data_IF_922953475178
#
_entry.id   IF_922953475178
#
_cell.length_a   1.000
_cell.length_b   1.000
_cell.length_c   1.000
_cell.angle_alpha   90.00
_cell.angle_beta   90.00
_cell.angle_gamma   90.00
#
_symmetry.space_group_name_H-M   'P 1'
#
loop_
_entity.id
_entity.type
_entity.pdbx_description
1 polymer ?
#
# COMPACT_ATOMS: atom_id res chain seq x y z
N UNK A 1 -13.77 -1.58 -22.74
CA UNK A 1 -13.33 -3.26 -21.78
C UNK A 1 -14.71 -3.09 -20.55
N UNK A 2 -15.88 -4.32 -21.37
CA UNK A 2 -16.71 -4.98 -20.63
C UNK A 2 -16.10 -5.00 -19.33
N UNK A 3 -16.86 -4.59 -18.03
CA UNK A 3 -16.85 -5.60 -16.64
C UNK A 3 -18.31 -5.92 -16.43
N UNK A 4 -18.18 -7.12 -16.22
CA UNK A 4 -19.66 -7.89 -15.85
C UNK A 4 -18.99 -8.21 -14.26
N UNK A 5 -20.13 -8.07 -13.32
CA UNK A 5 -20.23 -8.36 -11.96
C UNK A 5 -21.21 -10.04 -11.91
N UNK A 6 -20.08 -10.75 -11.42
CA UNK A 6 -21.16 -12.07 -10.72
C UNK A 6 -21.20 -12.54 -9.38
N UNK A 7 -22.06 -12.83 -8.72
CA UNK A 7 -21.96 -13.43 -7.47
C UNK A 7 -22.38 -14.87 -7.52
N UNK A 8 -21.32 -15.37 -6.75
CA UNK A 8 -21.09 -16.50 -6.90
C UNK A 8 -20.61 -17.72 -5.57
N UNK A 9 -21.64 -18.58 -5.41
CA UNK A 9 -21.01 -19.42 -4.29
C UNK A 9 -21.73 -18.73 -2.90
N UNK A 10 -21.66 -19.80 -1.69
CA UNK A 10 -22.35 -19.49 -0.42
C UNK A 10 -21.39 -19.66 0.37
N UNK A 11 -21.21 -18.14 1.47
CA UNK A 11 -21.65 -16.95 0.87
C UNK A 11 -21.13 -16.20 -0.33
N UNK A 12 -22.09 -15.78 -1.05
CA UNK A 12 -22.26 -14.84 -1.88
C UNK A 12 -20.83 -13.91 -2.29
N UNK A 13 -20.06 -14.47 -3.00
CA UNK A 13 -18.82 -13.48 -3.41
C UNK A 13 -19.02 -13.11 -4.72
N UNK A 14 -18.57 -11.69 -4.65
CA UNK A 14 -18.27 -11.08 -5.70
C UNK A 14 -17.28 -11.57 -6.47
N UNK A 15 -17.62 -11.46 -7.84
CA UNK A 15 -16.37 -11.65 -8.66
C UNK A 15 -16.76 -10.68 -9.74
N UNK A 16 -15.75 -9.68 -10.29
CA UNK A 16 -15.27 -9.20 -11.71
C UNK A 16 -15.03 -9.79 -12.73
N UNK A 17 -15.88 -9.88 -13.87
CA UNK A 17 -14.99 -10.41 -15.01
C UNK A 17 -14.61 -9.35 -15.81
N UNK A 18 -13.07 -9.57 -16.19
CA UNK A 18 -12.56 -8.67 -17.60
C UNK A 18 -12.60 -9.54 -18.80
N UNK A 19 -12.60 -9.17 -19.92
CA UNK A 19 -12.83 -9.68 -21.07
C UNK A 19 -11.65 -9.33 -21.69
N UNK A 20 -10.67 -10.12 -21.91
CA UNK A 20 -9.82 -9.28 -22.93
C UNK A 20 -8.89 -9.88 -24.19
N UNK A 21 -8.94 -9.09 -25.05
CA UNK A 21 -9.13 -9.40 -26.54
C UNK A 21 -7.64 -10.30 -26.43
N UNK A 22 -6.04 -10.20 -26.38
CA UNK A 22 -5.38 -10.89 -26.38
C UNK A 22 -5.11 -12.28 -25.50
N UNK A 23 -5.88 -12.46 -24.59
CA UNK A 23 -5.75 -13.57 -23.25
C UNK A 23 -6.24 -14.49 -23.91
N UNK A 24 -4.84 -15.21 -23.99
CA UNK A 24 -5.41 -16.74 -24.54
C UNK A 24 -6.05 -18.26 -23.42
N UNK A 25 -5.99 -18.10 -21.85
CA UNK A 25 -6.54 -18.04 -21.18
C UNK A 25 -7.38 -17.86 -20.43
N UNK A 26 -8.03 -18.15 -19.34
CA UNK A 26 -8.76 -17.74 -17.99
C UNK A 26 -7.88 -17.83 -17.04
N UNK A 27 -8.09 -16.94 -16.22
CA UNK A 27 -7.27 -16.64 -14.96
C UNK A 27 -8.02 -15.72 -13.90
N UNK A 28 -7.99 -16.52 -12.80
CA UNK A 28 -8.61 -16.50 -11.74
C UNK A 28 -7.31 -15.91 -10.67
N UNK A 29 -7.90 -14.44 -10.07
CA UNK A 29 -6.90 -13.51 -9.18
C UNK A 29 -7.94 -13.54 -8.05
N UNK A 30 -7.32 -13.25 -6.94
CA UNK A 30 -7.84 -13.05 -5.58
C UNK A 30 -6.68 -12.15 -5.11
N UNK A 31 -7.25 -10.55 -4.54
CA UNK A 31 -6.70 -9.63 -4.56
C UNK A 31 -5.85 -9.67 -2.98
N UNK A 32 -4.71 -9.67 -2.54
CA UNK A 32 -4.17 -10.06 -1.27
C UNK A 32 -4.91 -8.81 -0.65
N UNK A 33 -5.23 -7.70 -1.07
CA UNK A 33 -5.29 -6.28 -0.08
C UNK A 33 -7.06 -6.33 -0.16
N UNK A 34 -7.66 -6.76 -1.06
CA UNK A 34 -8.58 -6.17 -1.27
C UNK A 34 -10.09 -7.13 -1.58
N UNK A 35 -10.00 -8.30 -1.02
CA UNK A 35 -10.82 -9.48 -1.38
C UNK A 35 -11.26 -9.95 -2.23
N UNK A 36 -10.98 -8.56 -3.12
CA UNK A 36 -11.84 -8.71 -4.68
C UNK A 36 -11.07 -9.93 -5.37
N UNK A 37 -11.97 -10.64 -6.28
CA UNK A 37 -11.96 -11.51 -7.18
C UNK A 37 -11.73 -11.06 -8.27
N UNK A 38 -11.35 -11.55 -9.32
CA UNK A 38 -11.23 -10.99 -10.79
C UNK A 38 -10.93 -12.02 -11.63
N UNK A 39 -11.87 -12.51 -12.12
CA UNK A 39 -11.83 -13.42 -13.85
C UNK A 39 -11.57 -12.60 -14.81
N UNK A 40 -10.23 -12.78 -15.49
CA UNK A 40 -9.93 -12.40 -16.77
C UNK A 40 -9.94 -13.35 -17.63
N UNK A 41 -10.43 -13.54 -18.68
CA UNK A 41 -11.06 -14.06 -19.95
C UNK A 41 -10.52 -13.82 -21.08
N UNK A 42 -10.61 -14.64 -22.31
CA UNK A 42 -10.75 -14.27 -23.63
C UNK A 42 -12.32 -14.01 -24.26
N UNK A 43 -12.11 -12.35 -25.31
CA UNK A 43 -13.46 -11.79 -25.22
C UNK A 43 -14.45 -13.23 -25.48
N UNK A 44 -14.57 -13.84 -26.21
CA UNK A 44 -15.18 -14.88 -27.09
C UNK A 44 -15.83 -16.06 -25.82
N UNK A 45 -15.34 -15.96 -24.79
CA UNK A 45 -16.00 -17.00 -23.92
C UNK A 45 -16.92 -16.90 -23.69
N UNK A 46 -17.95 -17.78 -23.55
CA UNK A 46 -19.37 -18.44 -23.45
C UNK A 46 -19.47 -17.69 -22.26
N UNK A 47 -20.84 -17.77 -21.31
CA UNK A 47 -21.50 -17.20 -20.28
C UNK A 47 -20.77 -19.15 -19.09
N UNK A 48 -21.24 -19.95 -19.80
CA UNK A 48 -21.14 -21.26 -19.18
C UNK A 48 -20.02 -21.47 -18.82
N UNK A 49 -19.06 -21.12 -19.30
CA UNK A 49 -17.64 -21.29 -19.51
C UNK A 49 -17.02 -20.82 -18.59
N UNK A 50 -17.67 -19.48 -18.39
CA UNK A 50 -17.21 -18.52 -17.41
C UNK A 50 -17.69 -19.53 -15.95
N UNK A 51 -19.16 -20.16 -15.89
CA UNK A 51 -19.36 -20.47 -14.40
C UNK A 51 -18.79 -21.41 -14.34
N UNK A 52 -18.55 -22.39 -15.32
CA UNK A 52 -17.84 -23.51 -14.81
C UNK A 52 -16.64 -23.28 -14.21
N UNK A 53 -16.03 -22.54 -14.80
CA UNK A 53 -14.15 -21.97 -14.40
C UNK A 53 -14.45 -21.75 -13.17
N UNK A 54 -15.39 -20.95 -12.62
CA UNK A 54 -15.69 -19.99 -11.37
C UNK A 54 -16.09 -21.39 -10.62
N UNK A 55 -16.83 -22.58 -11.04
CA UNK A 55 -17.16 -23.74 -10.01
C UNK A 55 -15.85 -24.27 -9.60
N UNK A 56 -15.30 -25.21 -10.91
CA UNK A 56 -13.87 -25.75 -10.73
C UNK A 56 -12.62 -25.21 -9.48
N UNK A 57 -12.85 -23.71 -9.64
CA UNK A 57 -11.84 -23.09 -8.67
C UNK A 57 -12.11 -22.26 -7.28
N UNK A 58 -13.56 -22.65 -7.04
CA UNK A 58 -14.59 -22.56 -6.04
C UNK A 58 -13.64 -22.54 -4.88
N UNK A 59 -12.65 -23.77 -4.28
CA UNK A 59 -11.91 -24.06 -3.08
C UNK A 59 -11.15 -23.57 -3.00
N UNK A 60 -10.43 -23.37 -4.21
CA UNK A 60 -8.61 -22.95 -3.94
C UNK A 60 -9.24 -21.03 -3.69
N UNK A 61 -10.52 -20.53 -4.20
CA UNK A 61 -10.69 -19.50 -4.00
C UNK A 61 -11.45 -19.09 -2.87
N UNK A 62 -12.09 -19.87 -2.06
CA UNK A 62 -12.21 -19.82 -0.63
C UNK A 62 -11.14 -19.81 0.14
N UNK A 63 -10.34 -20.34 0.19
CA UNK A 63 -8.91 -20.68 0.81
C UNK A 63 -8.07 -19.87 1.16
N UNK A 64 -7.99 -18.97 -0.35
CA UNK A 64 -7.52 -17.54 -0.66
C UNK A 64 -8.23 -16.45 0.13
N UNK A 65 -9.27 -16.45 0.44
CA UNK A 65 -9.80 -15.47 0.92
C UNK A 65 -10.29 -15.60 2.46
N UNK A 66 -10.35 -16.55 2.68
CA UNK A 66 -9.72 -16.41 4.55
C UNK A 66 -8.51 -16.36 4.45
N UNK A 67 -7.45 -16.47 3.93
CA UNK A 67 -5.86 -16.65 4.21
C UNK A 67 -5.92 -14.97 4.15
N UNK A 68 -6.91 -14.13 3.42
CA UNK A 68 -6.57 -12.42 3.06
C UNK A 68 -7.81 -12.25 4.24
N UNK A 69 -8.60 -12.63 4.91
CA UNK A 69 -9.04 -11.97 5.42
C UNK A 69 -8.48 -12.22 7.23
N UNK A 70 -8.27 -13.14 7.35
CA UNK A 70 -7.02 -13.51 8.58
C UNK A 70 -6.05 -12.50 8.80
N UNK A 71 -5.80 -12.13 7.44
CA UNK A 71 -4.44 -10.91 7.72
C UNK A 71 -4.89 -9.80 7.97
N UNK A 72 -6.01 -8.91 7.86
CA UNK A 72 -6.51 -7.99 7.92
C UNK A 72 -6.29 -7.99 9.44
N UNK A 73 -5.66 -6.45 10.21
CA UNK A 73 -5.55 -6.17 11.51
C UNK A 73 -6.24 -4.73 11.85
N UNK A 74 -7.19 -5.02 12.20
CA UNK A 74 -8.37 -3.83 12.91
C UNK A 74 -7.39 -3.19 13.84
N UNK A 75 -6.93 -1.70 13.45
CA UNK A 75 -6.73 -0.56 14.16
C UNK A 75 -7.79 -0.46 15.14
N UNK A 76 -6.93 -0.30 16.20
CA UNK A 76 -8.07 -0.14 17.75
C UNK A 76 -7.33 0.03 18.83
N UNK A 77 -7.70 0.78 20.05
CA UNK A 77 -6.90 0.35 21.47
C UNK A 77 -7.21 -1.01 22.14
N UNK A 78 -5.70 -1.28 22.23
CA UNK A 78 -4.98 -2.48 22.34
C UNK A 78 -4.19 -3.11 21.81
N UNK A 79 -4.13 -2.94 20.29
CA UNK A 79 -3.53 -3.38 18.87
C UNK A 79 -2.48 -2.81 18.74
N UNK A 80 -1.48 -3.21 17.75
CA UNK A 80 -0.50 -2.74 17.52
C UNK A 80 -0.19 -2.08 16.17
N UNK A 81 0.22 -0.91 16.09
CA UNK A 81 0.65 -0.17 14.73
C UNK A 81 1.86 0.04 14.52
N UNK A 82 2.80 -0.07 13.52
CA UNK A 82 4.36 0.02 13.48
C UNK A 82 4.37 1.77 13.23
N UNK A 83 5.40 1.81 13.75
CA UNK A 83 6.28 3.31 13.21
C UNK A 83 7.34 2.77 13.03
N UNK A 84 7.30 3.76 11.64
CA UNK A 84 9.03 3.15 11.41
C UNK A 84 9.42 1.91 11.38
N UNK A 85 8.40 0.79 11.53
CA UNK A 85 9.24 -0.25 11.58
C UNK A 85 8.59 -0.92 12.59
N UNK A 86 8.88 -0.31 14.26
CA UNK A 86 8.99 -0.17 15.41
C UNK A 86 7.12 -0.80 16.14
N UNK A 87 7.26 -1.63 16.00
CA UNK A 87 5.48 -1.70 16.89
C UNK A 87 5.32 -1.16 18.04
N UNK A 88 3.76 -0.50 18.39
CA UNK A 88 3.35 0.55 19.21
C UNK A 88 1.87 -0.02 19.30
N UNK A 89 1.96 -0.15 20.50
CA UNK A 89 0.52 -0.36 20.97
C UNK A 89 -0.45 0.78 21.24
N UNK A 90 -1.50 0.54 21.06
CA UNK A 90 -2.39 1.79 21.27
C UNK A 90 -3.21 1.54 22.11
N UNK A 91 -3.20 2.47 23.29
CA UNK A 91 -3.52 3.14 24.78
C UNK A 91 -4.21 3.81 24.65
N UNK A 92 -5.29 3.74 25.39
CA UNK A 92 -6.44 5.35 26.44
C UNK A 92 -5.01 5.61 27.26
N UNK A 93 -4.89 7.21 27.64
CA UNK A 93 -4.77 8.01 28.43
C UNK A 93 -6.13 9.06 28.63
N UNK A 94 -6.35 9.26 29.75
CA UNK A 94 -7.49 10.60 30.03
C UNK A 94 -6.96 12.17 30.22
N UNK A 95 -5.58 11.84 30.49
CA UNK A 95 -5.46 12.90 30.97
C UNK A 95 -4.37 13.66 29.94
N UNK A 96 -4.24 13.57 28.44
CA UNK A 96 -3.86 13.78 27.16
C UNK A 96 -4.92 14.63 26.44
N UNK A 97 -4.52 16.12 26.14
CA UNK A 97 -5.52 16.50 25.45
C UNK A 97 -5.85 15.97 23.96
N UNK A 98 -4.46 15.47 23.09
CA UNK A 98 -3.88 14.97 22.19
C UNK A 98 -3.68 13.54 22.10
N UNK A 99 -3.64 13.20 20.60
CA UNK A 99 -2.79 11.42 20.66
C UNK A 99 -1.22 12.03 20.75
N UNK A 100 -0.66 11.45 21.83
CA UNK A 100 1.24 11.25 21.87
C UNK A 100 1.44 10.10 21.53
N UNK A 101 2.45 9.78 21.11
CA UNK A 101 3.58 8.92 20.94
C UNK A 101 4.57 8.40 21.63
N UNK A 102 5.17 7.59 22.63
CA UNK A 102 5.91 7.40 23.26
C UNK A 102 7.05 6.26 22.59
N UNK A 103 7.44 5.84 23.30
CA UNK A 103 8.75 4.61 22.96
C UNK A 103 8.16 3.17 22.80
N UNK A 104 7.16 2.78 23.71
CA UNK A 104 6.63 1.53 23.12
C UNK A 104 4.85 1.78 22.18
N UNK A 105 4.08 2.97 23.37
CA UNK A 105 2.81 2.97 23.07
C UNK A 105 2.27 4.16 22.24
N UNK A 106 1.35 3.70 21.36
CA UNK A 106 0.76 5.45 21.23
C UNK A 106 -0.49 5.69 22.25
N UNK A 107 -0.47 6.74 22.90
CA UNK A 107 -1.53 7.33 23.80
C UNK A 107 -2.56 8.15 23.04
N UNK A 108 -4.01 7.90 22.95
CA UNK A 108 -5.37 8.52 22.30
C UNK A 108 -5.74 9.24 23.31
N UNK A 109 -5.96 10.66 23.28
CA UNK A 109 -7.24 10.66 24.53
C UNK A 109 -9.11 9.81 24.60
N UNK A 110 -9.14 9.77 25.56
CA UNK A 110 -10.33 9.10 26.37
C UNK A 110 -11.61 9.41 25.51
N UNK A 111 -11.73 10.93 25.66
CA UNK A 111 -12.59 11.07 24.56
C UNK A 111 -12.51 11.16 22.97
N UNK A 112 -11.84 10.35 22.12
CA UNK A 112 -12.17 10.32 21.34
C UNK A 112 -13.04 9.20 21.09
N UNK A 113 -14.13 9.32 20.32
CA UNK A 113 -14.74 8.28 19.58
C UNK A 113 -14.67 7.58 18.68
N UNK A 114 -13.31 7.66 17.85
CA UNK A 114 -13.29 6.76 16.49
C UNK A 114 -11.16 6.72 17.08
N UNK A 115 -10.69 6.08 17.50
CA UNK A 115 -9.08 6.00 17.93
C UNK A 115 -8.45 5.92 16.37
N UNK A 116 -8.94 5.14 16.00
CA UNK A 116 -8.17 4.55 14.73
C UNK A 116 -7.38 5.47 13.61
N UNK A 117 -8.88 6.33 13.50
CA UNK A 117 -8.84 7.02 12.28
C UNK A 117 -8.41 8.57 13.12
N UNK A 118 -8.18 8.91 14.76
CA UNK A 118 -7.10 9.68 14.97
C UNK A 118 -5.43 9.03 15.02
N UNK A 119 -5.47 8.04 14.94
CA UNK A 119 -4.33 6.72 14.67
C UNK A 119 -3.70 7.47 13.20
N UNK A 120 -4.44 6.83 12.07
CA UNK A 120 -4.62 6.83 10.85
C UNK A 120 -3.82 8.76 10.17
N UNK A 121 -4.61 9.69 11.17
CA UNK A 121 -4.27 10.92 10.83
C UNK A 121 -3.15 11.88 11.01
N UNK A 122 -2.50 11.03 12.48
CA UNK A 122 -1.19 11.04 13.05
C UNK A 122 -0.28 10.07 12.15
N UNK A 123 -0.28 9.15 11.41
CA UNK A 123 0.44 8.53 10.68
C UNK A 123 0.09 9.29 9.37
N UNK A 124 -0.49 9.86 8.53
CA UNK A 124 0.09 10.62 7.66
C UNK A 124 0.25 12.07 8.02
N UNK A 125 -0.10 12.54 8.96
CA UNK A 125 0.87 13.66 9.24
C UNK A 125 2.54 13.89 9.34
N UNK A 126 2.83 12.18 10.35
CA UNK A 126 4.02 12.35 9.89
C UNK A 126 4.68 11.33 8.99
N UNK A 127 4.00 10.81 8.41
CA UNK A 127 4.20 10.64 6.68
C UNK A 127 4.59 11.61 5.78
N UNK A 128 3.73 12.80 5.99
CA UNK A 128 4.09 14.14 4.86
C UNK A 128 5.64 14.98 5.98
N UNK A 129 5.37 14.94 6.63
CA UNK A 129 6.67 15.68 7.58
C UNK A 129 7.73 14.70 7.32
N UNK A 130 8.22 13.60 6.65
CA UNK A 130 9.47 12.61 6.84
C UNK A 130 9.62 12.34 5.48
N UNK A 131 8.58 12.52 4.39
CA UNK A 131 8.61 12.45 3.28
C UNK A 131 9.37 13.70 2.70
N UNK A 132 8.53 15.10 2.94
CA UNK A 132 9.00 16.39 2.86
C UNK A 132 10.70 16.26 3.35
N UNK A 133 10.98 16.44 4.50
CA UNK A 133 12.21 16.31 5.02
C UNK A 133 13.32 15.41 4.22
N UNK A 134 12.98 14.29 3.65
CA UNK A 134 13.87 13.73 3.00
C UNK A 134 13.97 14.02 1.65
N UNK A 135 12.81 14.34 1.04
CA UNK A 135 13.03 14.73 -0.54
C UNK A 135 13.58 15.89 -0.54
N UNK A 136 13.26 16.90 0.43
CA UNK A 136 14.51 18.17 0.53
C UNK A 136 15.72 17.91 0.24
N UNK A 137 16.43 17.07 1.50
CA UNK A 137 17.72 16.82 1.35
C UNK A 137 18.20 15.99 0.27
N UNK A 138 17.17 15.21 -0.42
CA UNK A 138 17.66 14.47 -1.77
C UNK A 138 18.02 15.41 -2.80
N UNK A 139 16.68 16.22 -3.18
CA UNK A 139 16.75 17.54 -3.75
C UNK A 139 18.36 18.45 -3.67
N UNK A 140 18.43 18.46 -2.32
CA UNK A 140 19.58 19.43 -2.40
C UNK A 140 20.78 18.61 -2.91
N UNK A 141 21.05 17.18 -2.19
CA UNK A 141 21.94 16.99 -2.57
C UNK A 141 22.37 16.80 -4.49
N UNK A 142 21.11 16.53 -4.94
CA UNK A 142 21.03 16.09 -6.51
C UNK A 142 20.89 17.47 -7.84
N UNK A 143 20.73 18.53 -6.61
CA UNK A 143 20.36 19.97 -7.57
C UNK A 143 19.29 20.07 -8.01
N UNK A 144 18.16 19.56 -7.61
CA UNK A 144 16.82 19.19 -8.35
C UNK A 144 15.65 19.85 -7.27
N UNK A 145 14.51 20.13 -7.58
CA UNK A 145 13.07 20.22 -6.85
C UNK A 145 12.16 19.89 -7.43
N UNK A 146 11.24 19.55 -6.76
CA UNK A 146 9.82 18.99 -7.18
C UNK A 146 8.69 19.88 -6.64
N UNK A 147 7.67 19.84 -7.82
CA UNK A 147 6.63 20.78 -7.53
C UNK A 147 5.68 20.67 -6.84
N UNK A 148 5.45 19.68 -6.05
CA UNK A 148 4.54 19.08 -4.63
C UNK A 148 4.41 17.86 -4.44
N UNK A 149 4.24 17.66 -2.94
CA UNK A 149 4.22 16.14 -1.84
C UNK A 149 2.85 16.55 -2.57
N UNK A 150 2.42 14.89 -2.43
CA UNK A 150 1.09 14.37 -2.26
C UNK A 150 1.00 12.96 -1.57
N UNK A 151 0.08 12.35 -0.73
CA UNK A 151 -0.20 11.52 0.26
C UNK A 151 -1.17 11.04 -0.98
N UNK A 152 -0.89 9.65 -1.03
CA UNK A 152 -2.31 9.07 -1.08
C UNK A 152 -2.30 7.44 -0.57
N UNK A 153 -3.11 6.43 -0.74
CA UNK A 153 -3.09 5.09 -0.13
C UNK A 153 -3.19 4.01 -2.06
N UNK A 154 -2.57 3.96 -2.82
CA UNK A 154 -2.75 3.32 -3.71
C UNK A 154 -2.28 1.68 -3.89
N UNK A 155 -2.82 0.99 -4.13
CA UNK A 155 -2.08 -0.55 -3.85
C UNK A 155 -1.44 -1.02 -4.52
N UNK A 156 -1.32 -0.57 -6.36
CA UNK A 156 -0.16 -0.63 -7.05
C UNK A 156 1.59 -0.16 -7.22
N UNK A 157 1.47 0.85 -5.90
CA UNK A 157 2.82 1.29 -6.31
C UNK A 157 2.95 1.92 -5.08
N UNK A 158 4.25 2.08 -4.65
CA UNK A 158 4.78 2.96 -3.24
C UNK A 158 4.81 4.64 -3.53
N UNK A 159 5.75 4.85 -4.59
CA UNK A 159 5.51 6.21 -5.06
C UNK A 159 4.96 6.06 -6.23
N UNK A 160 5.34 7.58 -7.14
CA UNK A 160 5.44 8.43 -8.48
C UNK A 160 6.25 9.65 -8.46
N UNK A 161 7.17 9.92 -9.45
CA UNK A 161 7.27 11.40 -10.18
C UNK A 161 6.68 11.39 -11.25
N UNK A 162 5.70 12.78 -11.37
CA UNK A 162 5.42 12.81 -12.79
C UNK A 162 6.20 13.72 -13.56
N UNK A 163 6.10 14.27 -14.69
CA UNK A 163 6.83 14.63 -15.68
C UNK A 163 6.41 16.24 -14.77
N UNK A 164 5.50 16.95 -14.22
CA UNK A 164 5.70 18.26 -13.74
C UNK A 164 6.40 18.31 -12.19
N UNK A 165 6.92 17.23 -11.99
CA UNK A 165 8.04 17.16 -10.76
C UNK A 165 6.87 17.26 -9.84
N UNK A 166 5.72 16.70 -9.78
CA UNK A 166 5.02 16.49 -8.60
C UNK A 166 5.13 14.67 -8.12
N UNK A 167 5.53 14.68 -6.59
CA UNK A 167 6.10 13.64 -5.97
C UNK A 167 4.75 13.02 -5.39
N UNK A 168 4.55 11.54 -5.65
CA UNK A 168 3.45 11.38 -5.05
C UNK A 168 3.45 9.65 -4.01
N UNK A 169 3.81 9.75 -2.62
CA UNK A 169 3.99 8.67 -2.01
C UNK A 169 2.71 7.82 -1.41
N UNK A 170 2.89 6.43 -1.38
CA UNK A 170 1.69 5.82 -0.36
C UNK A 170 2.33 6.33 1.47
N UNK A 171 1.15 6.74 2.09
CA UNK A 171 1.03 7.27 3.45
C UNK A 171 1.33 6.45 4.31
N UNK A 172 1.58 4.92 3.78
CA UNK A 172 1.37 3.74 4.53
C UNK A 172 2.85 3.37 4.78
N UNK A 173 4.04 4.03 4.16
CA UNK A 173 5.15 3.92 4.20
C UNK A 173 5.60 3.97 5.72
N UNK A 174 5.02 4.71 6.16
CA UNK A 174 5.26 5.44 8.12
C UNK A 174 5.52 4.35 8.81
N UNK A 175 4.74 3.31 8.31
CA UNK A 175 5.03 1.77 8.98
C UNK A 175 5.94 1.06 8.57
N UNK A 176 6.77 0.91 7.72
CA UNK A 176 7.86 0.25 7.56
C UNK A 176 9.10 0.84 7.48
N UNK A 177 10.56 0.11 8.25
CA UNK A 177 11.46 0.79 8.30
C UNK A 177 12.07 2.05 7.99
N UNK A 178 12.74 3.05 8.20
CA UNK A 178 12.84 4.25 7.47
C UNK A 178 14.28 4.45 6.53
N UNK A 179 14.76 3.44 6.40
CA UNK A 179 15.46 2.89 5.37
C UNK A 179 14.60 2.59 3.68
N UNK A 180 14.02 2.09 4.27
CA UNK A 180 12.46 1.69 3.18
C UNK A 180 11.58 3.11 2.81
N UNK A 181 11.81 3.68 3.58
CA UNK A 181 10.76 5.22 3.14
C UNK A 181 11.95 6.18 2.45
N UNK A 182 13.46 6.12 2.76
CA UNK A 182 14.58 6.82 2.34
C UNK A 182 14.60 6.49 0.67
N UNK A 183 14.57 4.80 0.88
CA UNK A 183 15.25 4.39 -1.02
C UNK A 183 13.71 4.82 -1.58
N UNK A 184 12.41 5.13 -1.07
CA UNK A 184 11.25 4.82 -1.68
C UNK A 184 11.69 6.66 -1.93
N UNK A 185 11.59 7.33 -1.39
CA UNK A 185 12.14 9.04 -1.68
C UNK A 185 13.41 9.17 -2.32
N UNK A 186 14.28 8.77 -2.34
CA UNK A 186 15.52 8.03 -3.11
C UNK A 186 15.37 8.06 -4.99
N UNK A 187 14.29 7.35 -4.80
CA UNK A 187 14.05 6.65 -6.09
C UNK A 187 13.19 7.49 -7.00
N UNK A 188 11.83 8.42 -6.42
CA UNK A 188 11.02 8.79 -7.12
C UNK A 188 11.28 10.59 -6.94
N UNK A 189 12.72 10.50 -6.36
CA UNK A 189 13.63 12.10 -6.64
C UNK A 189 14.79 11.71 -7.38
N UNK A 190 15.17 11.10 -7.78
CA UNK A 190 16.03 10.35 -9.23
C UNK A 190 15.06 10.71 -10.48
N UNK A 191 13.94 10.27 -10.50
CA UNK A 191 12.91 10.65 -11.48
C UNK A 191 12.71 11.98 -11.84
N UNK A 192 12.72 12.99 -11.17
CA UNK A 192 13.00 14.60 -11.29
C UNK A 192 14.19 15.04 -12.67
N UNK A 193 15.08 14.11 -12.70
CA UNK A 193 15.76 14.24 -13.43
C UNK A 193 16.01 13.48 -14.37
N UNK A 194 15.78 11.84 -14.24
CA UNK A 194 15.90 10.29 -15.28
C UNK A 194 14.53 9.85 -14.99
N UNK A 195 13.49 10.23 -16.14
CA UNK A 195 12.13 9.19 -16.26
C UNK A 195 12.25 8.14 -16.39
N UNK A 196 13.62 7.48 -17.42
CA UNK A 196 13.04 6.59 -17.43
C UNK A 196 14.55 5.42 -16.54
N UNK A 197 14.11 3.92 -15.98
CA UNK A 197 15.10 3.30 -15.31
C UNK A 197 16.58 2.96 -15.69
N UNK A 198 16.86 3.89 -16.91
CA UNK A 198 18.42 3.45 -16.70
C UNK A 198 19.63 3.48 -15.95
N UNK A 199 20.96 3.50 -16.64
CA UNK A 199 22.11 3.52 -15.83
C UNK A 199 22.08 4.37 -15.21
N UNK A 200 22.04 5.96 -15.81
CA UNK A 200 22.23 7.59 -15.12
C UNK A 200 21.02 7.18 -13.94
N UNK A 201 19.87 7.11 -14.33
CA UNK A 201 18.67 6.94 -12.72
C UNK A 201 19.02 5.76 -12.00
N UNK A 202 19.65 4.66 -11.86
CA UNK A 202 19.87 3.90 -10.79
C UNK A 202 21.60 4.11 -10.70
N UNK A 203 22.47 4.97 -11.10
CA UNK A 203 23.57 5.98 -10.19
C UNK A 203 23.17 6.51 -9.34
N UNK A 204 22.02 7.80 -10.05
CA UNK A 204 21.64 9.14 -8.73
C UNK A 204 21.03 7.81 -7.48
N UNK A 205 20.37 7.43 -7.52
CA UNK A 205 19.36 6.20 -6.70
C UNK A 205 21.00 5.93 -5.68
N UNK A 206 21.89 5.04 -6.36
CA UNK A 206 22.95 5.05 -5.73
C UNK A 206 23.41 6.10 -5.07
N UNK A 207 23.95 7.23 -5.31
CA UNK A 207 24.28 8.79 -5.17
C UNK A 207 23.38 8.97 -3.74
N UNK A 208 22.36 9.11 -3.98
CA UNK A 208 21.19 9.45 -2.66
C UNK A 208 21.23 8.47 -1.97
N UNK A 209 21.34 7.46 -1.60
CA UNK A 209 20.61 6.60 -0.66
C UNK A 209 21.81 5.90 -0.33
N UNK A 210 22.68 5.20 -1.49
CA UNK A 210 23.30 4.17 -1.41
C UNK A 210 23.01 2.54 -2.08
N UNK A 211 23.48 1.48 -0.93
CA UNK A 211 22.88 0.40 -1.87
C UNK A 211 21.49 -0.20 -1.90
N UNK A 212 20.81 -1.03 -2.33
CA UNK A 212 19.22 -0.84 -2.43
C UNK A 212 18.81 -2.00 -2.69
N UNK A 213 19.00 -3.00 -2.45
CA UNK A 213 18.92 -4.30 -3.18
C UNK A 213 18.08 -4.88 -1.76
N UNK A 214 18.59 -4.49 -0.32
CA UNK A 214 17.90 -5.11 0.50
C UNK A 214 16.01 -4.51 0.66
N UNK A 215 16.08 -3.37 0.10
CA UNK A 215 14.63 -2.27 0.49
C UNK A 215 13.98 -2.82 -0.64
N UNK A 216 14.45 -3.19 -2.11
CA UNK A 216 13.67 -3.68 -2.97
C UNK A 216 13.13 -4.84 -2.69
N UNK A 217 13.87 -6.03 -1.97
CA UNK A 217 13.62 -7.29 -1.67
C UNK A 217 12.42 -7.25 -0.62
N UNK A 218 12.90 -6.15 0.65
CA UNK A 218 11.77 -6.17 1.56
C UNK A 218 10.24 -5.64 0.86
N UNK A 219 10.56 -4.71 -0.02
CA UNK A 219 9.04 -4.35 -0.60
C UNK A 219 8.15 -5.03 -1.59
N UNK A 220 8.72 -6.07 -1.73
CA UNK A 220 8.65 -7.44 -2.40
C UNK A 220 7.71 -8.14 -1.45
N UNK A 221 8.88 -8.73 -0.30
CA UNK A 221 8.69 -9.70 0.29
C UNK A 221 7.49 -9.20 1.72
N UNK A 222 7.97 -8.03 2.47
CA UNK A 222 6.75 -7.30 3.26
C UNK A 222 6.34 -6.46 2.83
N UNK A 223 6.27 -5.28 1.98
CA UNK A 223 5.67 -4.56 1.52
C UNK A 223 3.88 -4.44 1.83
N UNK A 224 3.74 -5.51 1.16
CA UNK A 224 2.22 -5.79 0.95
C UNK A 224 1.29 -5.71 2.48
N UNK A 225 2.05 -6.44 3.08
CA UNK A 225 1.90 -6.25 4.68
C UNK A 225 1.33 -4.99 5.31
N UNK A 226 1.88 -3.53 5.15
CA UNK A 226 1.44 -2.46 5.47
C UNK A 226 -0.38 -2.01 4.68
N UNK A 227 -0.59 -2.90 3.89
CA UNK A 227 -2.30 -2.58 3.58
C UNK A 227 -2.78 -3.65 4.46
N UNK A 228 -2.62 -4.50 5.87
CA UNK A 228 -3.21 -5.41 6.23
C UNK A 228 -3.92 -4.53 7.76
N UNK A 229 -3.30 -3.24 7.59
CA UNK A 229 -3.98 -2.65 9.12
C UNK A 229 -5.05 -1.96 8.26
N UNK A 230 -6.07 -2.33 9.19
CA UNK A 230 -7.41 -1.70 8.33
C UNK A 230 -7.74 -0.30 9.71
N UNK A 231 -7.86 0.91 9.35
CA UNK A 231 -7.92 1.92 9.79
C UNK A 231 -9.82 2.30 9.91
N UNK A 232 -10.38 1.78 8.95
CA UNK A 232 -11.96 2.06 9.09
C UNK A 232 -12.80 0.68 9.75
N UNK A 233 -13.07 1.14 10.61
CA UNK A 233 -13.86 0.05 11.57
C UNK A 233 -15.47 0.22 10.82
#
# INVERSE_FOLDING_TARGET
MSKSIFFFGEPQIKVSVRKVRNSKRMSLRVSSITENVVLTAPVNTNHDVLLNFLKSEEKWRRDKLINVSERNIKVGIGEYVPIFGIDKRIEICSELPNLVVGNENIYVPSKVSKPSLVVENYLKNLAKEEFTNTANSYCDKLGVSYSKIKLRDPRSRWGSCSFNGNLMFSWRLIMAPKNIIRYIVAHEVAHLEHFNHSIDFWTAVLFLFGPYENERKWLRTEGTKLHFYKFKG
#
